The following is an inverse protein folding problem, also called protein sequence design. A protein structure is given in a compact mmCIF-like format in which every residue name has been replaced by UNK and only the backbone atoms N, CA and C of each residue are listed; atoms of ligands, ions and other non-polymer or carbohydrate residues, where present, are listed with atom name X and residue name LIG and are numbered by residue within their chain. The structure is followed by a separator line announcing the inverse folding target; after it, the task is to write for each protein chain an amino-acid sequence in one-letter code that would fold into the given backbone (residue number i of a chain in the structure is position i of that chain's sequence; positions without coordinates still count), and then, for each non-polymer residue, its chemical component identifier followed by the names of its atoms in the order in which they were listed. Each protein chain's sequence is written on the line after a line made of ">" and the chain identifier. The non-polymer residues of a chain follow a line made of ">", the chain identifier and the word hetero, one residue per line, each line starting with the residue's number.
data_IF_523759807517
#
_entry.id   IF_523759807517
#
_cell.length_a   1.000
_cell.length_b   1.000
_cell.length_c   1.000
_cell.angle_alpha   90.00
_cell.angle_beta   90.00
_cell.angle_gamma   90.00
#
_symmetry.space_group_name_H-M   'P 1'
#
loop_
_entity.id
_entity.type
_entity.pdbx_description
1 polymer ?
#
# COMPACT_ATOMS: atom_id res chain seq x y z
N UNK A 1 23.38 -8.53 46.31
CA UNK A 1 23.68 -9.77 45.94
C UNK A 1 23.66 -9.60 44.77
N UNK A 2 23.18 -8.88 43.68
CA UNK A 2 23.59 -8.48 42.41
C UNK A 2 25.39 -8.30 41.66
N UNK A 3 25.68 -7.08 42.52
CA UNK A 3 26.68 -6.91 42.23
C UNK A 3 28.11 -8.27 42.78
N UNK A 4 28.11 -9.34 43.22
CA UNK A 4 29.05 -10.48 43.08
C UNK A 4 28.75 -11.14 42.26
N UNK A 5 27.85 -11.55 41.30
CA UNK A 5 27.45 -11.98 40.20
C UNK A 5 28.39 -11.43 39.00
N UNK A 6 28.18 -10.15 38.75
CA UNK A 6 28.77 -9.52 37.96
C UNK A 6 30.61 -9.56 37.97
N UNK A 7 30.56 -9.43 39.01
CA UNK A 7 32.37 -9.29 39.08
C UNK A 7 32.51 -10.97 38.94
N UNK A 8 31.76 -11.78 39.55
CA UNK A 8 32.52 -13.29 39.11
C UNK A 8 32.42 -13.65 37.43
N UNK A 9 31.32 -12.71 36.84
CA UNK A 9 31.15 -12.88 35.80
C UNK A 9 32.69 -12.72 34.81
N UNK A 10 32.95 -10.85 35.60
CA UNK A 10 34.14 -10.34 34.86
C UNK A 10 35.42 -11.29 34.94
N UNK A 11 35.36 -11.73 36.39
CA UNK A 11 36.76 -12.62 36.54
C UNK A 11 37.01 -14.20 35.75
N UNK A 12 35.52 -14.27 35.32
CA UNK A 12 35.67 -15.61 34.75
C UNK A 12 35.89 -15.28 32.97
N UNK A 13 35.57 -14.35 32.53
CA UNK A 13 35.88 -13.66 31.48
C UNK A 13 37.57 -13.27 31.30
N UNK A 14 37.83 -12.63 32.11
CA UNK A 14 39.32 -12.05 32.50
C UNK A 14 40.43 -13.50 32.38
N UNK A 15 39.77 -14.76 33.12
CA UNK A 15 40.67 -16.19 33.23
C UNK A 15 40.72 -16.25 31.87
N UNK A 16 39.56 -16.63 31.07
CA UNK A 16 39.40 -17.16 30.11
C UNK A 16 40.29 -16.37 28.45
N UNK A 17 40.37 -14.98 29.20
CA UNK A 17 41.55 -14.44 27.94
C UNK A 17 42.47 -14.47 28.43
N UNK A 18 42.99 -15.34 29.65
CA UNK A 18 44.26 -15.34 30.05
C UNK A 18 45.06 -16.67 30.03
N UNK A 19 44.13 -17.75 29.95
CA UNK A 19 44.44 -18.97 29.44
C UNK A 19 44.66 -19.56 28.25
N UNK A 20 45.87 -19.82 27.87
CA UNK A 20 46.81 -19.89 26.52
C UNK A 20 45.57 -20.69 25.58
N UNK A 21 44.90 -19.83 25.04
CA UNK A 21 43.99 -20.57 23.69
C UNK A 21 44.49 -19.46 22.54
N UNK A 22 45.61 -20.00 21.79
CA UNK A 22 45.87 -20.03 20.77
C UNK A 22 44.92 -19.68 19.77
N UNK A 23 43.87 -18.69 19.80
CA UNK A 23 43.12 -18.14 18.89
C UNK A 23 43.76 -17.11 17.91
N UNK A 24 43.85 -17.15 17.01
CA UNK A 24 44.85 -16.26 16.37
C UNK A 24 43.48 -15.29 16.03
N UNK A 25 44.00 -13.98 16.03
CA UNK A 25 43.67 -12.48 16.27
C UNK A 25 42.62 -12.19 15.12
N UNK A 26 42.63 -12.89 14.03
CA UNK A 26 41.87 -12.87 13.09
C UNK A 26 40.54 -13.85 13.31
N UNK A 27 40.43 -14.19 13.81
CA UNK A 27 38.91 -15.44 13.79
C UNK A 27 38.19 -14.00 15.44
N UNK A 28 38.90 -12.75 15.82
CA UNK A 28 37.79 -12.05 16.56
C UNK A 28 37.63 -10.94 15.87
N UNK A 29 37.77 -10.61 14.94
CA UNK A 29 37.33 -9.79 13.70
C UNK A 29 36.34 -10.80 13.16
N UNK A 30 34.81 -10.16 13.79
CA UNK A 30 34.03 -10.67 13.27
C UNK A 30 33.77 -9.69 11.68
N UNK A 31 34.35 -9.98 11.10
CA UNK A 31 33.85 -9.06 9.62
C UNK A 31 32.62 -9.49 9.72
N UNK A 32 32.35 -8.45 9.20
CA UNK A 32 30.31 -8.04 9.46
C UNK A 32 29.74 -9.40 8.63
N UNK A 33 28.76 -10.16 9.24
CA UNK A 33 28.30 -11.07 8.98
C UNK A 33 28.13 -10.86 7.63
N UNK A 34 28.75 -12.45 6.75
CA UNK A 34 28.08 -12.82 5.56
C UNK A 34 26.91 -12.27 5.65
N UNK A 35 26.89 -11.99 4.46
CA UNK A 35 25.30 -11.76 3.73
C UNK A 35 24.98 -13.21 3.66
N UNK A 36 24.99 -14.03 4.23
CA UNK A 36 24.13 -15.18 4.18
C UNK A 36 23.20 -15.31 4.06
N UNK A 37 22.69 -15.35 2.49
CA UNK A 37 21.48 -15.76 1.44
C UNK A 37 20.68 -15.96 2.48
N UNK A 38 19.80 -14.56 3.37
CA UNK A 38 18.65 -14.64 4.02
C UNK A 38 18.00 -15.33 3.77
N UNK A 39 17.97 -17.08 3.86
CA UNK A 39 16.60 -17.80 3.72
C UNK A 39 15.76 -16.94 4.36
N UNK A 40 14.65 -15.94 3.19
CA UNK A 40 14.02 -15.15 4.25
C UNK A 40 12.32 -16.43 4.19
N UNK A 41 12.02 -16.86 5.39
CA UNK A 41 10.84 -17.39 5.54
C UNK A 41 9.54 -16.35 5.21
N UNK A 42 9.66 -14.94 4.94
CA UNK A 42 8.73 -14.17 4.66
C UNK A 42 8.09 -14.27 3.29
N UNK A 43 7.02 -14.49 3.10
CA UNK A 43 5.95 -14.86 2.00
C UNK A 43 6.09 -13.95 1.00
N UNK A 44 6.26 -14.04 -0.22
CA UNK A 44 6.27 -13.44 -1.68
C UNK A 44 5.18 -12.44 -1.66
N UNK A 45 5.37 -11.13 -2.67
CA UNK A 45 4.27 -10.12 -2.21
C UNK A 45 2.84 -10.61 -3.03
N UNK A 46 2.97 -11.93 -3.81
CA UNK A 46 2.21 -12.32 -4.82
C UNK A 46 1.25 -13.48 -3.57
N UNK A 47 1.80 -14.11 -2.60
CA UNK A 47 1.42 -14.89 -1.48
C UNK A 47 1.01 -14.26 -0.73
N UNK A 48 1.03 -12.48 -0.51
CA UNK A 48 0.77 -11.83 0.47
C UNK A 48 -0.50 -11.16 0.10
N UNK A 49 -0.71 -11.06 -1.52
CA UNK A 49 -2.16 -10.37 -2.13
C UNK A 49 -3.06 -11.91 -1.66
N UNK A 50 -2.60 -13.25 -2.11
CA UNK A 50 -3.15 -14.21 -1.76
C UNK A 50 -4.10 -13.98 -0.53
N UNK A 51 -3.12 -14.02 0.07
CA UNK A 51 -3.75 -13.93 1.77
C UNK A 51 -4.31 -12.65 2.13
N UNK A 52 -4.17 -11.47 1.62
CA UNK A 52 -5.06 -10.25 1.45
C UNK A 52 -6.37 -10.44 1.06
N UNK A 53 -6.54 -11.61 -0.13
CA UNK A 53 -7.65 -11.57 -0.64
C UNK A 53 -8.60 -12.31 0.31
N UNK A 54 -7.99 -13.61 0.44
CA UNK A 54 -8.85 -14.68 1.14
C UNK A 54 -9.58 -14.00 2.53
N UNK A 55 -8.86 -13.19 3.23
CA UNK A 55 -9.16 -13.03 4.30
C UNK A 55 -9.81 -11.73 4.36
N UNK A 56 -9.39 -10.41 3.30
CA UNK A 56 -10.59 -8.99 3.42
C UNK A 56 -11.17 -9.57 2.05
N UNK A 57 -11.48 -10.00 1.68
CA UNK A 57 -12.33 -10.81 0.79
C UNK A 57 -14.28 -11.43 0.94
N UNK A 58 -14.08 -12.10 2.05
CA UNK A 58 -15.43 -12.18 2.35
C UNK A 58 -16.61 -11.75 1.91
N UNK A 59 -16.76 -10.43 2.24
CA UNK A 59 -17.95 -9.47 1.74
C UNK A 59 -17.68 -8.47 0.51
N UNK A 60 -16.44 -8.82 0.05
CA UNK A 60 -16.36 -7.64 -1.48
C UNK A 60 -16.51 -8.26 -2.66
N UNK A 61 -16.87 -7.15 -3.69
CA UNK A 61 -17.51 -7.07 -4.73
C UNK A 61 -16.03 -7.66 -5.52
N UNK A 62 -16.29 -8.08 -7.21
CA UNK A 62 -15.17 -8.90 -7.57
C UNK A 62 -14.20 -6.96 -8.20
N UNK A 63 -14.65 -6.16 -7.92
CA UNK A 63 -14.05 -4.88 -8.39
C UNK A 63 -12.97 -4.57 -7.46
N UNK A 64 -12.71 -5.26 -5.73
CA UNK A 64 -12.12 -5.00 -4.48
C UNK A 64 -11.12 -6.19 -5.29
N UNK A 65 -10.79 -7.07 -5.88
CA UNK A 65 -9.72 -8.41 -6.24
C UNK A 65 -9.30 -7.36 -7.24
N UNK A 66 -9.86 -7.53 -8.11
CA UNK A 66 -9.56 -6.54 -9.74
C UNK A 66 -8.53 -5.83 -8.84
N UNK A 67 -8.98 -4.54 -8.55
CA UNK A 67 -7.87 -3.75 -7.94
C UNK A 67 -6.68 -4.05 -7.15
N UNK A 68 -6.80 -4.70 -6.42
CA UNK A 68 -6.01 -5.68 -5.16
C UNK A 68 -4.96 -6.08 -6.39
N UNK A 69 -5.13 -7.14 -7.52
CA UNK A 69 -4.85 -7.45 -8.06
C UNK A 69 -4.05 -6.27 -8.74
N UNK A 70 -4.83 -5.79 -9.77
CA UNK A 70 -3.92 -4.61 -10.86
C UNK A 70 -2.86 -3.78 -9.83
N UNK A 71 -3.23 -2.97 -8.38
CA UNK A 71 -2.29 -2.17 -8.02
C UNK A 71 -0.96 -3.27 -7.23
N UNK A 72 -0.89 -4.08 -7.25
CA UNK A 72 0.11 -5.14 -6.99
C UNK A 72 0.72 -5.97 -7.98
N UNK A 73 0.17 -5.76 -8.82
CA UNK A 73 0.80 -6.37 -10.28
C UNK A 73 1.90 -4.93 -10.91
N UNK A 74 1.40 -3.77 -10.91
CA UNK A 74 2.02 -2.82 -10.89
C UNK A 74 4.00 -2.98 -10.21
N UNK A 75 3.83 -3.30 -8.57
CA UNK A 75 4.84 -3.74 -8.18
C UNK A 75 5.36 -4.74 -8.89
N UNK A 76 4.87 -6.20 -8.97
CA UNK A 76 5.52 -7.27 -9.46
C UNK A 76 6.10 -7.14 -11.01
N UNK A 77 5.36 -5.68 -11.89
CA UNK A 77 5.75 -5.49 -13.00
C UNK A 77 6.85 -4.92 -12.78
N UNK A 78 7.57 -3.87 -11.82
CA UNK A 78 8.83 -2.82 -11.73
C UNK A 78 9.95 -3.20 -11.17
N UNK A 79 9.63 -4.22 -9.84
CA UNK A 79 10.51 -4.26 -8.74
C UNK A 79 10.57 -5.85 -8.91
N UNK A 80 9.51 -7.14 -9.43
CA UNK A 80 9.20 -8.21 -9.63
C UNK A 80 8.86 -8.93 -8.26
N UNK A 81 8.64 -10.40 -8.40
CA UNK A 81 8.18 -10.83 -7.01
C UNK A 81 9.14 -11.35 -6.23
N UNK A 82 9.45 -10.33 -5.05
CA UNK A 82 9.97 -11.17 -4.02
C UNK A 82 9.69 -11.43 -2.74
N UNK A 83 10.20 -12.06 -1.48
CA UNK A 83 9.82 -11.76 -0.32
C UNK A 83 9.52 -10.68 0.20
N UNK A 84 8.74 -10.41 0.63
CA UNK A 84 8.02 -9.01 1.26
C UNK A 84 9.09 -8.32 2.44
N UNK A 85 10.05 -9.33 2.83
CA UNK A 85 10.87 -8.24 3.70
C UNK A 85 12.18 -8.17 2.89
N UNK A 86 12.43 -8.37 1.56
CA UNK A 86 13.40 -7.99 1.05
C UNK A 86 13.10 -6.68 0.27
N UNK A 87 12.30 -6.12 -0.10
CA UNK A 87 11.71 -5.06 -0.32
C UNK A 87 12.61 -4.03 0.51
N UNK A 88 13.31 -2.66 -0.17
CA UNK A 88 13.98 -1.47 0.79
C UNK A 88 12.95 -0.63 0.22
N UNK A 89 13.33 0.69 0.56
CA UNK A 89 12.71 1.85 0.92
C UNK A 89 13.31 2.75 -0.06
N UNK A 90 14.44 2.27 -0.97
CA UNK A 90 14.99 2.94 -2.10
C UNK A 90 13.76 1.77 -3.27
N UNK A 91 13.70 0.81 -3.18
CA UNK A 91 13.05 0.44 -4.61
C UNK A 91 11.31 0.68 -4.48
N UNK A 92 10.91 1.16 -2.96
CA UNK A 92 9.60 1.64 -2.97
C UNK A 92 9.56 3.19 -3.72
N UNK A 93 10.40 3.83 -3.10
CA UNK A 93 11.15 5.16 -4.10
C UNK A 93 10.65 5.25 -5.81
N UNK A 94 12.00 4.24 -6.16
CA UNK A 94 11.91 3.52 -7.65
C UNK A 94 10.57 3.61 -8.33
N UNK A 95 9.68 2.61 -7.48
CA UNK A 95 8.77 2.41 -7.70
C UNK A 95 7.47 3.40 -8.08
N UNK A 96 7.61 4.73 -7.32
CA UNK A 96 6.82 5.84 -7.22
C UNK A 96 7.17 6.43 -8.57
N UNK A 97 8.40 6.40 -8.63
CA UNK A 97 9.04 7.20 -9.90
C UNK A 97 8.63 6.50 -10.93
N UNK A 98 8.69 5.50 -10.95
CA UNK A 98 8.14 4.63 -12.12
C UNK A 98 6.33 4.78 -12.30
N UNK A 99 5.81 5.17 -11.68
CA UNK A 99 3.79 5.45 -11.61
C UNK A 99 4.56 7.02 -12.09
N UNK A 100 5.07 7.78 -11.93
CA UNK A 100 5.44 8.79 -12.38
C UNK A 100 5.50 9.05 -13.54
N UNK A 101 6.43 8.72 -13.98
CA UNK A 101 7.06 8.40 -16.00
C UNK A 101 5.52 8.18 -16.57
N UNK A 102 4.83 6.79 -15.86
CA UNK A 102 4.26 6.63 -16.56
C UNK A 102 2.59 7.32 -16.84
N UNK A 103 2.82 8.73 -15.94
CA UNK A 103 1.71 9.82 -16.36
C UNK A 103 0.56 9.25 -15.27
N UNK A 104 0.65 8.85 -14.04
CA UNK A 104 -0.11 8.41 -13.42
C UNK A 104 -0.45 9.42 -12.48
N UNK A 105 -1.52 10.25 -12.21
CA UNK A 105 -1.63 11.19 -11.13
C UNK A 105 -1.48 11.18 -9.33
N UNK A 106 -0.88 11.96 -9.03
CA UNK A 106 -1.12 11.35 -7.87
C UNK A 106 -1.44 10.93 -6.60
N UNK A 107 -3.15 11.53 -6.96
CA UNK A 107 -4.01 10.35 -6.24
C UNK A 107 -4.27 9.48 -6.72
N UNK A 108 -3.87 8.53 -7.69
CA UNK A 108 -3.68 7.57 -8.25
C UNK A 108 -2.46 6.64 -7.53
N UNK A 109 -1.48 7.42 -7.55
CA UNK A 109 -0.39 6.93 -7.15
C UNK A 109 -0.81 6.69 -5.89
N UNK A 110 -0.92 7.35 -4.45
CA UNK A 110 -1.51 7.09 -3.07
C UNK A 110 -2.43 6.18 -2.78
N UNK A 111 -3.80 5.58 -4.02
CA UNK A 111 -4.52 4.78 -3.79
C UNK A 111 -3.76 3.64 -4.05
N UNK A 112 -2.94 3.79 -4.95
CA UNK A 112 -1.90 2.26 -5.40
C UNK A 112 -0.88 2.16 -3.91
N UNK A 113 -0.60 2.67 -3.23
CA UNK A 113 0.17 2.85 -2.32
C UNK A 113 -0.38 2.24 -1.17
N UNK A 114 -1.61 2.82 -1.18
CA UNK A 114 -2.43 2.70 -0.10
C UNK A 114 -2.75 1.51 -0.14
N UNK A 115 -3.10 0.35 -1.18
CA UNK A 115 -3.10 -1.06 -1.32
C UNK A 115 -2.41 -1.54 -1.10
N UNK A 116 -1.26 -1.45 -1.64
CA UNK A 116 0.30 -2.60 -1.20
C UNK A 116 0.59 -2.06 -0.18
N UNK A 117 0.34 -1.16 1.03
CA UNK A 117 0.76 -1.18 2.31
C UNK A 117 -0.27 -1.76 3.40
N UNK A 118 -1.44 -2.08 2.86
CA UNK A 118 -2.69 -2.90 3.43
C UNK A 118 -2.32 -4.61 3.29
N UNK A 119 -1.89 -4.71 2.06
CA UNK A 119 -1.32 -6.19 1.95
C UNK A 119 -0.21 -6.53 2.65
N UNK A 120 0.82 -5.79 2.28
CA UNK A 120 2.30 -6.16 2.97
C UNK A 120 2.13 -5.73 4.59
N UNK A 121 1.02 -4.94 5.51
CA UNK A 121 1.04 -4.77 6.85
C UNK A 121 0.14 -6.06 6.99
N UNK A 122 -0.91 -6.27 6.53
CA UNK A 122 -2.03 -7.75 7.23
C UNK A 122 -0.91 -8.91 7.21
N UNK A 123 -0.53 -9.10 5.94
CA UNK A 123 1.07 -10.10 5.87
C UNK A 123 2.20 -10.43 6.92
N UNK A 124 2.01 -9.15 7.40
CA UNK A 124 3.63 -8.87 8.48
C UNK A 124 2.40 -9.09 9.83
N UNK A 125 1.35 -8.87 9.82
CA UNK A 125 0.62 -9.14 11.08
C UNK A 125 0.43 -10.76 10.98
N UNK A 126 -0.05 -11.43 10.26
CA UNK A 126 -0.47 -12.91 10.16
C UNK A 126 0.37 -13.52 10.28
N UNK A 127 1.56 -13.47 9.74
CA UNK A 127 2.72 -13.95 9.98
C UNK A 127 3.62 -13.62 10.77
N UNK A 128 3.46 -12.48 11.76
CA UNK A 128 4.48 -12.64 12.47
C UNK A 128 5.59 -12.09 12.36
N UNK A 129 5.73 -11.28 11.02
CA UNK A 129 7.27 -11.24 10.83
C UNK A 129 7.75 -9.67 11.10
N UNK A 130 9.09 -10.34 11.85
CA UNK A 130 9.74 -9.18 12.13
C UNK A 130 10.42 -8.09 11.21
N UNK A 131 9.38 -7.41 10.50
CA UNK A 131 9.79 -6.81 9.29
C UNK A 131 8.99 -5.41 9.63
N UNK A 132 9.93 -3.99 9.12
CA UNK A 132 8.55 -2.74 8.42
C UNK A 132 9.14 -3.00 6.80
N UNK A 133 7.26 -2.71 6.78
CA UNK A 133 6.89 -2.57 5.56
C UNK A 133 7.51 -1.36 4.97
N UNK A 134 8.68 -1.37 4.11
CA UNK A 134 9.22 -0.65 2.81
C UNK A 134 8.49 0.32 2.28
N UNK A 135 7.15 0.45 2.02
CA UNK A 135 6.34 1.19 1.23
C UNK A 135 5.62 2.38 2.23
N UNK A 136 5.44 1.79 3.20
CA UNK A 136 4.92 2.67 4.79
C UNK A 136 5.02 4.51 4.69
N UNK A 137 6.71 4.86 4.01
CA UNK A 137 6.76 6.19 5.04
C UNK A 137 7.95 6.77 3.35
N UNK A 138 6.94 6.63 2.02
CA UNK A 138 7.46 7.16 1.04
C UNK A 138 6.60 8.47 0.64
N UNK A 139 7.61 9.83 0.54
CA UNK A 139 6.92 10.74 0.34
C UNK A 139 6.53 10.45 -1.02
N UNK A 140 5.17 11.48 -1.10
CA UNK A 140 4.27 11.37 -2.51
C UNK A 140 4.24 12.80 -2.75
N UNK A 141 4.73 13.53 -4.21
CA UNK A 141 4.34 14.93 -4.03
C UNK A 141 2.96 15.35 -4.23
N UNK A 142 2.79 16.05 -3.55
CA UNK A 142 1.46 16.60 -3.80
C UNK A 142 1.26 17.34 -5.06
N UNK A 143 0.56 17.08 -5.97
CA UNK A 143 0.20 18.36 -7.28
C UNK A 143 -1.14 18.76 -6.83
N UNK A 144 -0.67 19.51 -7.06
CA UNK A 144 -1.74 20.55 -6.61
C UNK A 144 -3.16 20.52 -7.48
N UNK A 145 -4.01 19.68 -7.40
CA UNK A 145 -5.22 19.23 -8.35
C UNK A 145 -5.96 20.63 -8.55
N UNK A 146 -6.38 20.95 -9.71
CA UNK A 146 -7.32 22.13 -9.89
C UNK A 146 -8.68 21.01 -9.50
N UNK A 147 -9.47 21.51 -7.89
CA UNK A 147 -10.32 21.47 -7.53
C UNK A 147 -11.48 22.06 -8.73
N UNK A 148 -12.46 21.09 -9.26
CA UNK A 148 -13.28 21.16 -9.95
C UNK A 148 -14.03 22.44 -9.68
N UNK A 149 -14.36 23.39 -10.32
CA UNK A 149 -15.27 25.07 -9.86
C UNK A 149 -16.90 24.03 -10.04
N UNK A 150 -17.48 24.34 -9.00
CA UNK A 150 -18.85 24.09 -8.99
C UNK A 150 -19.58 25.11 -10.59
N UNK A 151 -20.43 24.72 -11.14
CA UNK A 151 -21.31 25.07 -11.94
C UNK A 151 -21.77 26.16 -11.47
N UNK A 152 -22.49 27.44 -12.34
CA UNK A 152 -23.00 28.63 -11.30
C UNK A 152 -24.26 28.55 -11.86
N UNK A 153 -24.88 28.71 -10.64
CA UNK A 153 -26.29 28.87 -10.89
C UNK A 153 -27.36 28.98 -11.67
N UNK A 154 -26.91 29.97 -12.85
CA UNK A 154 -26.97 30.42 -13.56
C UNK A 154 -27.07 29.29 -14.91
N UNK A 155 -26.50 28.92 -14.82
CA UNK A 155 -25.69 27.77 -15.77
C UNK A 155 -26.85 26.53 -15.50
N UNK A 156 -26.98 25.95 -14.33
CA UNK A 156 -27.63 25.16 -13.84
C UNK A 156 -29.24 25.30 -14.30
N UNK A 157 -29.81 26.68 -13.75
CA UNK A 157 -30.77 27.10 -14.54
C UNK A 157 -31.28 27.00 -15.84
N UNK A 158 -30.44 27.52 -16.60
CA UNK A 158 -30.22 27.31 -18.19
C UNK A 158 -30.46 25.65 -18.76
N UNK A 159 -29.46 25.28 -18.02
CA UNK A 159 -29.05 23.46 -18.21
C UNK A 159 -30.55 22.48 -18.14
N UNK A 160 -31.19 22.80 -16.53
CA UNK A 160 -32.93 22.70 -16.38
C UNK A 160 -34.04 22.89 -17.10
N UNK A 161 -33.96 24.16 -17.61
CA UNK A 161 -35.32 24.92 -18.75
C UNK A 161 -34.73 23.73 -20.00
N UNK A 162 -33.58 23.95 -20.47
CA UNK A 162 -33.09 23.47 -21.37
C UNK A 162 -34.09 21.49 -21.64
N UNK A 163 -33.51 21.44 -20.60
CA UNK A 163 -33.80 19.49 -20.27
C UNK A 163 -35.47 19.13 -20.65
N UNK A 164 -35.89 20.17 -20.01
CA UNK A 164 -37.50 20.36 -19.95
C UNK A 164 -38.49 20.58 -21.26
N UNK A 165 -38.06 21.07 -22.04
CA UNK A 165 -38.11 22.01 -23.28
C UNK A 165 -37.93 20.79 -23.93
N UNK A 166 -36.64 19.60 -23.95
CA UNK A 166 -36.14 18.81 -24.99
C UNK A 166 -37.00 17.82 -24.81
N UNK A 167 -37.27 17.39 -23.31
CA UNK A 167 -37.98 16.59 -22.63
C UNK A 167 -38.13 14.93 -22.67
N UNK A 168 -36.98 14.56 -23.46
CA UNK A 168 -36.14 13.36 -23.67
C UNK A 168 -35.72 12.57 -22.35
N UNK A 169 -35.89 11.63 -22.17
CA UNK A 169 -35.45 10.64 -20.89
C UNK A 169 -34.29 10.30 -20.71
N UNK A 170 -33.09 11.05 -21.51
CA UNK A 170 -31.82 11.43 -21.19
C UNK A 170 -31.70 12.71 -20.26
N UNK A 171 -32.54 13.17 -20.85
CA UNK A 171 -32.31 14.48 -20.56
C UNK A 171 -33.34 15.29 -19.16
N UNK A 172 -34.18 14.55 -18.96
CA UNK A 172 -34.94 14.00 -17.38
C UNK A 172 -34.19 13.58 -16.93
N UNK A 173 -33.17 12.93 -16.78
CA UNK A 173 -32.13 12.39 -15.91
C UNK A 173 -31.37 13.13 -15.56
N UNK A 174 -31.01 14.25 -16.17
CA UNK A 174 -29.92 15.20 -16.02
C UNK A 174 -30.43 15.85 -15.21
N UNK A 175 -32.07 16.96 -15.60
CA UNK A 175 -32.58 17.74 -14.77
C UNK A 175 -33.27 16.93 -13.27
N UNK A 176 -33.05 15.92 -13.38
CA UNK A 176 -33.61 14.76 -11.51
C UNK A 176 -32.18 15.00 -11.07
N UNK A 177 -31.08 14.83 -11.44
CA UNK A 177 -29.76 14.87 -11.24
C UNK A 177 -29.84 16.04 -10.68
N UNK A 178 -29.82 17.60 -11.53
CA UNK A 178 -29.49 18.93 -10.87
C UNK A 178 -30.30 18.95 -9.90
N UNK A 179 -31.58 18.39 -9.45
CA UNK A 179 -32.20 18.78 -8.54
C UNK A 179 -32.09 17.94 -7.23
N UNK A 180 -32.03 16.52 -7.54
CA UNK A 180 -31.73 15.67 -6.48
C UNK A 180 -30.19 15.78 -5.99
N UNK A 181 -28.93 16.05 -6.54
CA UNK A 181 -27.56 15.64 -6.52
C UNK A 181 -27.64 13.98 -6.63
N UNK A 182 -28.39 13.54 -7.10
CA UNK A 182 -28.39 11.95 -7.37
C UNK A 182 -26.63 11.78 -7.98
N UNK A 183 -26.23 10.32 -7.64
CA UNK A 183 -25.52 9.95 -8.77
C UNK A 183 -26.26 9.36 -9.88
N UNK A 184 -25.39 9.33 -11.26
CA UNK A 184 -25.69 8.93 -12.59
C UNK A 184 -26.56 7.92 -12.33
N UNK A 185 -25.69 6.71 -11.85
CA UNK A 185 -26.24 5.00 -11.73
C UNK A 185 -27.30 5.05 -10.81
N UNK A 186 -27.34 5.96 -9.69
CA UNK A 186 -28.49 6.18 -8.77
C UNK A 186 -29.90 6.26 -9.53
N UNK A 187 -29.87 7.50 -10.30
CA UNK A 187 -31.34 8.00 -11.14
C UNK A 187 -31.65 6.96 -12.31
N UNK A 188 -30.06 6.04 -13.11
CA UNK A 188 -30.59 5.65 -13.80
C UNK A 188 -30.97 4.67 -13.58
N UNK A 189 -31.06 3.91 -11.87
CA UNK A 189 -31.64 2.63 -11.42
C UNK A 189 -32.93 2.78 -10.49
N UNK A 190 -33.73 4.20 -10.75
CA UNK A 190 -34.81 4.14 -9.49
C UNK A 190 -35.97 3.50 -10.93
N UNK A 191 -36.88 2.77 -10.16
CA UNK A 191 -37.93 2.31 -10.26
C UNK A 191 -39.30 2.98 -9.74
N UNK A 192 -40.48 2.63 -10.14
CA UNK A 192 -41.15 3.03 -9.83
C UNK A 192 -42.30 2.59 -8.08
N UNK A 193 -41.32 1.43 -7.65
CA UNK A 193 -41.44 1.86 -6.28
C UNK A 193 -40.87 2.59 -5.31
N UNK A 194 -39.74 3.44 -5.84
CA UNK A 194 -38.37 4.02 -5.15
C UNK A 194 -39.30 5.89 -5.49
N UNK A 195 -39.97 5.93 -5.44
CA UNK A 195 -40.92 7.32 -5.98
C UNK A 195 -42.39 7.51 -5.16
#
# INVERSE_FOLDING_TARGET
>A
ASRSIASKLDDFWLQMRISDMDVPASHLLVKGKPKDAFISYASSLSDALATYCSLKGADRTALFFTAAKRNVGYVLEHLGDRPIDTYSSADAASFRDWLIDRGLTTSSISRIFGTIRAVINLTIQEHGLDCRNAFANIYLPKKAEEKRKPIPKHEIIQIQKTCLELADERRLVIALISDTGMRLSEALGLVWGDV
#
